data_IF_850186260004
#
_entry.id   IF_850186260004
#
_cell.length_a   1.000
_cell.length_b   1.000
_cell.length_c   1.000
_cell.angle_alpha   90.00
_cell.angle_beta   90.00
_cell.angle_gamma   90.00
#
_symmetry.space_group_name_H-M   'P 1'
#
loop_
_entity.id
_entity.type
_entity.pdbx_description
1 polymer ?
#
# COMPACT_ATOMS: atom_id res chain seq x y z
N UNK A 1 15.59 19.31 11.03
CA UNK A 1 14.03 19.53 10.71
C UNK A 1 13.34 20.96 11.05
N UNK A 2 13.34 21.38 10.16
CA UNK A 2 12.61 22.81 10.38
C UNK A 2 11.09 22.23 9.75
N UNK A 3 10.17 23.10 10.89
CA UNK A 3 8.68 22.67 10.28
C UNK A 3 8.15 23.89 9.66
N UNK A 4 6.92 23.89 8.49
CA UNK A 4 6.38 24.76 8.19
C UNK A 4 5.93 26.04 9.07
N UNK A 5 6.15 25.95 10.42
CA UNK A 5 5.66 26.63 11.60
C UNK A 5 7.15 27.34 11.91
N UNK A 6 8.20 27.44 11.26
CA UNK A 6 9.61 27.41 11.78
C UNK A 6 9.87 26.74 13.50
N UNK A 7 9.56 25.94 13.37
CA UNK A 7 10.15 25.35 14.85
C UNK A 7 11.09 24.26 14.24
N UNK A 8 12.04 24.61 15.12
CA UNK A 8 13.51 23.44 15.01
C UNK A 8 13.34 22.54 15.78
N UNK A 9 13.25 21.69 14.94
CA UNK A 9 13.61 20.10 15.90
C UNK A 9 14.76 18.98 15.39
N UNK A 10 15.63 18.30 16.23
CA UNK A 10 16.69 17.55 16.49
C UNK A 10 16.04 16.29 16.00
N UNK A 11 16.45 15.25 15.08
CA UNK A 11 16.21 14.03 14.59
C UNK A 11 17.35 13.05 14.70
N UNK A 12 17.60 11.93 14.78
CA UNK A 12 18.79 10.77 14.73
C UNK A 12 18.86 10.77 13.28
N UNK A 13 20.24 11.33 12.72
CA UNK A 13 20.24 10.67 11.37
C UNK A 13 20.11 9.50 10.77
N UNK A 14 20.02 8.23 11.98
CA UNK A 14 19.43 6.88 11.74
C UNK A 14 18.06 6.69 11.41
N UNK A 15 16.99 7.57 11.98
CA UNK A 15 15.78 7.86 11.74
C UNK A 15 15.14 8.42 10.59
N UNK A 16 16.67 9.18 9.36
CA UNK A 16 16.27 9.48 7.96
C UNK A 16 16.42 8.79 7.06
N UNK A 17 15.45 8.29 6.27
CA UNK A 17 15.85 7.65 4.83
C UNK A 17 15.84 9.03 3.94
N UNK A 18 16.70 8.79 2.89
CA UNK A 18 16.36 9.71 1.71
C UNK A 18 15.00 9.23 0.81
N UNK A 19 14.62 10.23 0.65
CA UNK A 19 13.51 9.89 -0.95
C UNK A 19 14.24 9.83 -2.24
N UNK A 20 14.02 8.73 -2.81
CA UNK A 20 14.50 8.87 -4.30
C UNK A 20 14.47 10.33 -4.95
N UNK A 21 15.59 10.83 -5.08
CA UNK A 21 15.73 11.84 -6.19
C UNK A 21 15.47 12.15 -7.17
N UNK A 22 15.28 10.56 -8.26
CA UNK A 22 15.29 10.60 -9.69
C UNK A 22 14.11 9.61 -9.94
N UNK A 23 13.24 9.69 -10.77
CA UNK A 23 12.45 8.68 -11.33
C UNK A 23 13.07 7.64 -11.30
N UNK A 24 13.05 6.41 -10.64
CA UNK A 24 13.16 5.01 -10.68
C UNK A 24 12.75 4.61 -11.84
N UNK A 25 13.34 3.37 -12.23
CA UNK A 25 12.68 2.31 -13.20
C UNK A 25 11.18 2.15 -12.25
N UNK A 26 10.65 1.48 -13.89
CA UNK A 26 9.27 0.72 -13.45
C UNK A 26 9.81 -0.25 -12.36
N UNK A 27 10.65 -0.87 -12.68
CA UNK A 27 10.74 -2.43 -11.80
C UNK A 27 11.29 -2.05 -10.27
N UNK A 28 12.14 -0.84 -10.33
CA UNK A 28 12.53 -0.57 -9.11
C UNK A 28 11.78 0.09 -8.12
N UNK A 29 10.73 0.68 -8.98
CA UNK A 29 9.73 1.65 -7.87
C UNK A 29 8.63 0.44 -7.40
N UNK A 30 8.54 -0.48 -8.31
CA UNK A 30 7.68 -1.76 -8.08
C UNK A 30 7.85 -2.44 -6.71
N UNK A 31 9.35 -2.72 -6.65
CA UNK A 31 9.93 -3.48 -5.32
C UNK A 31 9.93 -2.48 -4.20
N UNK A 32 10.24 -1.15 -4.54
CA UNK A 32 10.18 -0.34 -3.41
C UNK A 32 8.24 -0.16 -2.92
N UNK A 33 7.71 -0.04 -3.46
CA UNK A 33 6.07 -0.42 -3.04
C UNK A 33 5.58 -1.59 -2.18
N UNK A 34 6.29 -2.82 -2.33
CA UNK A 34 6.41 -3.81 -2.22
C UNK A 34 7.21 -3.94 -0.71
N UNK A 35 8.62 -3.21 -0.50
CA UNK A 35 9.57 -3.10 0.05
C UNK A 35 8.73 -2.30 1.50
N UNK A 36 7.88 -1.07 1.20
CA UNK A 36 7.43 -0.62 1.65
C UNK A 36 6.44 -0.82 2.60
N UNK A 37 5.21 -1.40 1.70
CA UNK A 37 4.25 -1.95 2.41
C UNK A 37 4.31 -3.32 3.60
N UNK A 38 5.71 -3.96 3.44
CA UNK A 38 6.10 -5.16 3.72
C UNK A 38 6.91 -4.65 5.32
N UNK A 39 7.19 -3.46 5.43
CA UNK A 39 7.82 -2.46 6.95
C UNK A 39 6.55 -2.41 7.62
N UNK A 40 5.15 -2.31 7.27
CA UNK A 40 3.98 -2.46 8.35
C UNK A 40 3.48 -3.79 8.99
N UNK A 41 3.96 -4.59 8.14
CA UNK A 41 3.34 -6.12 8.69
C UNK A 41 3.35 -6.22 10.29
N UNK A 42 2.16 -7.00 10.56
CA UNK A 42 1.55 -6.57 11.59
C UNK A 42 1.61 -5.10 12.71
N UNK A 43 1.43 -4.30 12.02
CA UNK A 43 1.08 -2.71 12.45
C UNK A 43 -0.07 -2.70 12.95
N UNK A 44 -0.65 -2.80 13.98
CA UNK A 44 -2.06 -2.29 14.50
C UNK A 44 -3.10 -1.80 13.00
N UNK A 45 -4.21 -2.16 12.95
CA UNK A 45 -5.30 -1.67 12.19
C UNK A 45 -5.70 -0.30 12.90
N UNK A 46 -5.86 0.59 12.28
CA UNK A 46 -6.21 1.90 12.88
C UNK A 46 -7.22 2.64 11.91
N UNK A 47 -8.14 2.84 11.37
CA UNK A 47 -9.32 3.57 11.09
C UNK A 47 -8.10 4.96 11.01
N UNK A 48 -7.67 5.69 9.67
CA UNK A 48 -7.39 7.10 9.44
C UNK A 48 -6.10 6.90 9.43
N UNK A 49 -5.42 6.36 9.93
CA UNK A 49 -3.98 5.85 10.31
C UNK A 49 -3.28 5.69 8.93
N UNK A 50 -1.72 6.28 9.26
CA UNK A 50 -0.62 6.13 8.16
C UNK A 50 0.78 6.36 8.60
N UNK A 51 0.94 5.70 10.39
CA UNK A 51 1.91 5.45 11.04
C UNK A 51 2.27 4.33 11.11
N UNK A 52 3.62 3.41 11.83
CA UNK A 52 3.72 2.67 12.50
C UNK A 52 2.98 2.25 13.88
N UNK A 53 2.31 3.55 14.93
CA UNK A 53 1.38 3.55 15.68
C UNK A 53 0.07 3.06 15.56
N UNK A 54 -0.67 3.20 14.06
CA UNK A 54 -1.47 2.65 13.43
C UNK A 54 -1.73 2.61 11.79
N UNK A 55 -2.04 1.80 11.29
CA UNK A 55 -2.63 2.27 9.75
C UNK A 55 -3.70 1.47 9.32
N UNK A 56 -4.38 2.22 8.20
CA UNK A 56 -5.29 1.82 7.56
C UNK A 56 -5.22 1.32 6.12
N UNK A 57 -5.58 0.46 5.57
CA UNK A 57 -5.97 -0.14 4.18
C UNK A 57 -5.65 0.69 3.19
N UNK A 58 -6.11 2.09 2.72
CA UNK A 58 -5.57 3.17 1.93
C UNK A 58 -4.73 3.70 2.75
N UNK A 59 -4.10 3.78 3.92
CA UNK A 59 -3.06 4.38 4.34
C UNK A 59 -1.83 3.52 3.90
N UNK A 60 -1.78 1.78 4.27
CA UNK A 60 -0.81 1.56 3.98
C UNK A 60 -0.21 1.87 2.29
N UNK A 61 -1.67 1.46 1.62
CA UNK A 61 -1.23 1.99 -0.31
C UNK A 61 -0.63 2.89 -0.30
N UNK A 62 -1.22 3.95 0.30
CA UNK A 62 -0.48 5.58 -0.25
C UNK A 62 1.13 5.43 0.66
N UNK A 63 1.25 4.84 1.61
CA UNK A 63 2.27 5.44 2.41
C UNK A 63 3.19 4.44 1.28
N UNK A 64 2.46 2.95 0.95
CA UNK A 64 3.80 2.39 0.42
C UNK A 64 4.22 3.24 -0.97
N UNK A 65 3.35 3.65 -1.66
CA UNK A 65 3.69 4.57 -2.98
C UNK A 65 4.27 5.86 -3.02
N UNK A 66 3.90 6.10 -1.33
CA UNK A 66 4.40 7.96 -1.32
C UNK A 66 6.22 7.54 -1.21
N UNK A 67 6.51 6.40 -0.10
CA UNK A 67 8.02 6.20 0.38
C UNK A 67 8.52 5.91 -1.31
N UNK A 68 7.57 5.49 -2.75
CA UNK A 68 8.32 5.13 -3.51
C UNK A 68 8.35 6.14 -4.71
N UNK A 69 7.71 7.30 -4.42
CA UNK A 69 8.05 8.53 -5.15
C UNK A 69 6.89 8.82 -5.75
N UNK A 70 5.73 7.92 -5.89
CA UNK A 70 4.21 8.23 -6.22
C UNK A 70 3.41 8.72 -5.17
N UNK A 71 2.54 9.43 -5.54
CA UNK A 71 1.40 10.05 -4.95
C UNK A 71 0.02 9.48 -5.49
N UNK A 72 -0.51 8.39 -5.01
CA UNK A 72 -2.08 7.97 -5.27
C UNK A 72 -2.49 9.16 -4.29
N UNK A 73 -4.28 9.00 -3.94
CA UNK A 73 -5.62 9.49 -3.83
C UNK A 73 -5.15 9.05 -2.32
N UNK A 74 -5.35 9.45 -0.88
CA UNK A 74 -5.29 9.15 0.28
C UNK A 74 -6.31 7.84 0.33
N UNK A 75 -7.66 7.83 0.21
CA UNK A 75 -8.37 6.90 0.01
C UNK A 75 -8.78 5.87 -1.08
N UNK A 76 -9.73 4.92 -0.57
CA UNK A 76 -9.33 3.90 -1.49
C UNK A 76 -10.36 3.93 -2.81
N UNK A 77 -10.37 5.30 -3.42
CA UNK A 77 -11.15 5.61 -4.88
C UNK A 77 -10.25 5.11 -5.62
N UNK A 78 -10.62 4.93 -6.85
CA UNK A 78 -9.57 4.68 -7.94
C UNK A 78 -9.80 5.69 -8.53
N UNK A 79 -10.81 6.17 -8.92
CA UNK A 79 -10.82 7.36 -10.36
C UNK A 79 -10.24 8.64 -9.95
N UNK A 80 -10.05 8.54 -8.11
CA UNK A 80 -9.10 9.53 -7.54
C UNK A 80 -7.43 9.91 -7.48
N UNK A 81 -7.18 8.81 -8.28
CA UNK A 81 -5.46 8.75 -8.79
C UNK A 81 -5.52 8.74 -10.00
N UNK A 82 -5.09 10.04 -10.98
CA UNK A 82 -4.86 10.14 -12.37
C UNK A 82 -4.32 9.41 -12.97
N UNK A 83 -3.42 8.77 -12.45
CA UNK A 83 -2.57 7.52 -13.09
C UNK A 83 -2.62 5.98 -13.12
N UNK A 84 -3.48 5.92 -12.59
CA UNK A 84 -3.93 4.63 -12.16
C UNK A 84 -4.89 4.43 -13.02
N UNK A 85 -4.36 3.03 -13.88
CA UNK A 85 -5.14 2.48 -14.99
C UNK A 85 -5.64 1.01 -14.60
N UNK A 86 -6.81 0.93 -15.18
CA UNK A 86 -7.52 -0.63 -14.66
C UNK A 86 -7.11 -1.61 -15.53
N UNK A 87 -6.50 -3.14 -14.74
CA UNK A 87 -6.03 -3.92 -15.27
C UNK A 87 -6.83 -4.82 -14.88
N UNK A 88 -6.83 -6.18 -15.66
CA UNK A 88 -7.33 -7.48 -15.21
C UNK A 88 -6.70 -8.42 -14.16
N UNK A 89 -7.16 -8.74 -13.02
CA UNK A 89 -6.50 -8.95 -12.06
C UNK A 89 -5.77 -9.96 -11.87
N UNK A 90 -5.78 -10.97 -12.65
CA UNK A 90 -4.94 -12.18 -13.33
C UNK A 90 -3.28 -11.42 -14.07
N UNK A 91 -3.27 -10.04 -14.16
CA UNK A 91 -2.40 -9.74 -14.96
C UNK A 91 -2.00 -8.32 -13.89
N UNK A 92 -2.06 -8.44 -12.41
CA UNK A 92 -1.49 -7.34 -11.64
C UNK A 92 0.16 -8.34 -11.21
N UNK A 93 0.97 -7.17 -11.08
CA UNK A 93 1.95 -7.45 -11.25
C UNK A 93 2.19 -6.72 -9.58
N UNK A 94 3.86 -6.92 -8.74
CA UNK A 94 3.97 -6.46 -7.67
C UNK A 94 4.22 -5.12 -7.64
N UNK A 95 3.58 -4.04 -6.77
CA UNK A 95 3.52 -3.35 -6.65
C UNK A 95 2.34 -2.32 -6.79
N UNK A 96 1.18 -2.92 -7.99
CA UNK A 96 -0.28 -2.79 -8.50
C UNK A 96 -0.82 -2.79 -7.03
N UNK A 97 -2.06 -2.51 -7.39
CA UNK A 97 -3.20 -2.13 -5.73
C UNK A 97 -5.05 -3.08 -6.48
N UNK A 98 -4.70 -3.61 -5.40
CA UNK A 98 -6.58 -4.51 -5.56
C UNK A 98 -7.54 -3.66 -4.61
N UNK A 99 -8.43 -3.19 -5.41
CA UNK A 99 -9.99 -2.40 -4.94
C UNK A 99 -10.64 -3.60 -4.66
N UNK A 100 -11.63 -3.42 -3.82
CA UNK A 100 -12.61 -4.13 -3.17
C UNK A 100 -13.49 -3.46 -2.76
N UNK A 101 -14.64 -3.71 -2.17
CA UNK A 101 -15.95 -2.75 -1.54
C UNK A 101 -15.44 -2.68 -0.32
N UNK A 102 -14.90 -0.96 -0.04
CA UNK A 102 -14.27 -0.39 0.88
C UNK A 102 -13.43 -0.60 1.18
N UNK A 103 -12.53 -1.26 0.95
CA UNK A 103 -11.11 -1.62 0.96
C UNK A 103 -10.11 -1.60 -0.40
N UNK A 104 -8.53 -1.81 0.12
CA UNK A 104 -7.74 -1.92 -0.95
C UNK A 104 -6.20 -2.23 -0.36
N UNK A 105 -5.98 -3.31 -1.37
CA UNK A 105 -4.32 -3.62 -1.00
C UNK A 105 -3.48 -3.94 -2.11
N UNK A 106 -2.24 -3.84 -1.80
CA UNK A 106 -0.49 -3.33 -2.36
C UNK A 106 -0.54 -4.92 -2.65
N UNK A 107 -0.88 -5.25 -4.50
CA UNK A 107 -0.29 -6.58 -5.03
C UNK A 107 1.40 -6.93 -4.68
N UNK A 108 1.19 -7.99 -4.32
CA UNK A 108 2.82 -8.65 -4.23
C UNK A 108 3.35 -9.80 -5.18
N UNK A 109 2.36 -10.11 -6.56
CA UNK A 109 2.55 -11.20 -7.15
C UNK A 109 1.56 -12.78 -7.02
N UNK A 110 1.17 -13.22 -8.15
CA UNK A 110 0.63 -14.63 -7.77
C UNK A 110 -0.80 -14.62 -7.03
N UNK A 111 -1.32 -13.38 -7.34
CA UNK A 111 -2.47 -13.05 -6.74
C UNK A 111 -2.71 -13.10 -5.13
N UNK A 112 -1.47 -12.73 -4.68
CA UNK A 112 -1.09 -12.72 -3.24
C UNK A 112 -0.73 -10.93 -3.21
N UNK A 113 -0.80 -10.69 -1.55
CA UNK A 113 -1.37 -9.25 -0.78
C UNK A 113 -0.81 -8.94 -0.19
N UNK A 114 -0.60 -7.46 0.04
CA UNK A 114 -0.46 -6.64 1.52
C UNK A 114 -1.58 -6.12 1.93
N UNK A 115 -2.04 -6.05 3.21
CA UNK A 115 -3.13 -5.29 3.17
C UNK A 115 -3.71 -5.13 4.51
N UNK A 116 -4.10 -3.47 5.30
CA UNK A 116 -4.27 -3.27 6.88
C UNK A 116 -5.59 -3.39 6.78
N UNK A 117 -5.95 -4.84 7.88
CA UNK A 117 -7.58 -5.08 8.04
C UNK A 117 -8.11 -5.03 9.27
N UNK A 118 -9.22 -4.58 9.26
CA UNK A 118 -10.00 -4.64 10.61
C UNK A 118 -10.57 -6.13 11.06
N UNK A 119 -10.71 -6.66 10.19
CA UNK A 119 -10.90 -8.22 10.55
C UNK A 119 -9.62 -8.96 11.32
N UNK A 120 -8.97 -8.62 10.80
CA UNK A 120 -7.41 -9.18 11.52
C UNK A 120 -6.95 -8.33 12.67
N UNK A 121 -6.96 -7.71 12.85
CA UNK A 121 -6.89 -5.96 13.47
C UNK A 121 -5.40 -5.64 13.26
N UNK A 122 -4.75 -5.89 12.20
CA UNK A 122 -3.12 -5.62 11.55
C UNK A 122 -3.28 -5.52 9.98
N UNK A 123 -1.83 -5.11 9.57
CA UNK A 123 -1.31 -5.07 8.46
C UNK A 123 -1.21 -7.11 8.40
N UNK A 124 -1.44 -7.48 7.74
CA UNK A 124 -1.21 -9.28 7.55
C UNK A 124 -1.58 -9.00 5.57
N UNK A 125 -1.22 -10.26 5.43
CA UNK A 125 -1.16 -10.74 3.95
C UNK A 125 -2.57 -11.53 3.38
N UNK A 126 -2.82 -11.37 2.54
CA UNK A 126 -4.13 -12.34 1.80
C UNK A 126 -3.90 -12.15 0.49
N UNK A 127 -4.62 -13.05 0.13
CA UNK A 127 -4.65 -13.70 -1.21
C UNK A 127 -5.60 -14.21 -2.07
N UNK A 128 -5.91 -14.87 -3.31
CA UNK A 128 -6.53 -14.94 -4.06
C UNK A 128 -6.57 -16.68 -4.38
N UNK A 129 -5.54 -17.37 -4.35
CA UNK A 129 -5.38 -18.92 -3.59
C UNK A 129 -6.08 -19.31 -2.91
N UNK A 130 -7.27 -20.37 -2.94
CA UNK A 130 -8.33 -21.14 -1.96
C UNK A 130 -7.30 -21.89 -1.57
N UNK A 131 -6.21 -22.47 -1.43
CA UNK A 131 -5.35 -23.75 -0.26
C UNK A 131 -4.90 -22.57 0.66
N UNK A 132 -4.41 -21.44 0.46
CA UNK A 132 -3.60 -20.77 1.43
C UNK A 132 -4.53 -20.55 2.54
N UNK A 133 -4.02 -20.71 4.08
CA UNK A 133 -4.23 -19.70 5.05
C UNK A 133 -4.61 -18.23 4.90
N UNK A 134 -4.33 -17.84 4.44
CA UNK A 134 -4.38 -16.18 4.06
C UNK A 134 -5.68 -15.79 3.00
N UNK A 135 -6.12 -17.03 2.26
CA UNK A 135 -7.37 -17.02 1.78
C UNK A 135 -8.85 -16.41 2.48
N UNK A 136 -9.44 -15.53 2.03
CA UNK A 136 -11.21 -15.27 2.30
C UNK A 136 -11.48 -15.28 1.16
N UNK A 137 -13.04 -16.01 1.07
CA UNK A 137 -13.87 -16.08 0.15
C UNK A 137 -14.33 -14.13 0.08
N UNK A 138 -14.40 -13.97 1.39
CA UNK A 138 -14.71 -12.51 1.31
C UNK A 138 -13.72 -11.52 0.04
N UNK A 139 -12.42 -12.22 -0.52
CA UNK A 139 -11.80 -11.30 -1.42
C UNK A 139 -11.68 -11.38 -2.49
N UNK A 140 -12.40 -12.56 -3.33
CA UNK A 140 -13.13 -13.02 -4.23
C UNK A 140 -14.51 -12.15 -4.77
N UNK A 141 -15.45 -12.32 -3.70
CA UNK A 141 -17.16 -12.13 -3.72
C UNK A 141 -17.09 -10.64 -3.62
N UNK A 142 -15.99 -9.65 -3.02
CA UNK A 142 -15.91 -8.33 -2.49
C UNK A 142 -14.67 -7.58 -3.93
N UNK A 143 -14.10 -7.88 -4.79
CA UNK A 143 -12.85 -7.28 -5.30
C UNK A 143 -14.07 -6.43 -6.74
N UNK A 144 -13.70 -5.55 -6.82
CA UNK A 144 -13.70 -4.54 -7.78
C UNK A 144 -13.59 -4.82 -8.84
N UNK A 145 -12.11 -4.15 -8.99
CA UNK A 145 -10.85 -4.09 -10.10
C UNK A 145 -9.48 -4.17 -9.68
N UNK A 146 -8.80 -4.20 -10.25
CA UNK A 146 -7.00 -4.08 -10.31
C UNK A 146 -6.49 -2.66 -10.68
N UNK A 147 -5.51 -1.91 -10.55
CA UNK A 147 -5.21 -0.79 -10.76
C UNK A 147 -3.50 -0.68 -10.79
N UNK A 148 -3.19 -0.27 -11.66
CA UNK A 148 -1.58 -0.18 -12.24
C UNK A 148 -1.22 1.38 -12.32
N UNK A 149 -0.11 1.54 -11.33
CA UNK A 149 0.13 3.16 -12.03
C UNK A 149 2.00 3.03 -12.59
N UNK A 150 1.82 2.29 -13.38
CA UNK A 150 2.85 2.16 -14.69
C UNK A 150 1.88 1.54 -15.92
#
# INVERSE_FOLDING_TARGET
VVLPDKRTFYIHKKALAPLPKEPQSEARTRELIVENASKYLNVQYRWGGKTHAGIDCSGLAFMACHMAGINIWRDAEFDKTPRLREIERDAAQPGDLYFFSGHIAVAIGDGDFIHATAAEGKVTYGTFEPKSAFYRKWYDENFIRAGSLF
#
